data_IF_085579927007
#
_entry.id   IF_085579927007
#
_cell.length_a   1.000
_cell.length_b   1.000
_cell.length_c   1.000
_cell.angle_alpha   90.00
_cell.angle_beta   90.00
_cell.angle_gamma   90.00
#
_symmetry.space_group_name_H-M   'P 1'
#
loop_
_entity.id
_entity.type
_entity.pdbx_description
1 polymer ?
#
# COMPACT_ATOMS: atom_id res chain seq x y z
N UNK A 1 8.06 -0.58 0.06
CA UNK A 1 6.96 -1.03 -0.59
C UNK A 1 7.15 -1.93 -1.46
N UNK A 2 7.15 -1.24 -2.72
CA UNK A 2 7.19 -1.84 -3.97
C UNK A 2 7.64 -3.07 -4.29
N UNK A 3 9.22 -3.42 -3.78
CA UNK A 3 9.96 -4.89 -3.84
C UNK A 3 9.23 -5.99 -2.99
N UNK A 4 8.70 -5.42 -2.07
CA UNK A 4 7.82 -7.27 -1.50
C UNK A 4 6.26 -7.36 -2.29
N UNK A 5 6.09 -5.92 -2.70
CA UNK A 5 4.38 -6.51 -3.74
C UNK A 5 4.98 -7.08 -5.21
N UNK A 6 6.04 -6.88 -5.62
CA UNK A 6 6.32 -7.61 -6.65
C UNK A 6 7.19 -8.77 -6.38
N UNK A 7 7.63 -9.37 -5.24
CA UNK A 7 7.95 -10.17 -5.01
C UNK A 7 6.77 -11.46 -4.59
N UNK A 8 5.52 -10.48 -4.24
CA UNK A 8 4.26 -11.49 -3.96
C UNK A 8 3.62 -11.13 -5.12
N UNK A 9 3.85 -10.61 -6.27
CA UNK A 9 3.07 -10.80 -7.48
C UNK A 9 4.06 -12.44 -8.84
N UNK A 10 5.18 -12.18 -8.05
CA UNK A 10 6.40 -13.32 -8.28
C UNK A 10 5.46 -14.86 -8.30
N UNK A 11 4.80 -15.02 -6.86
CA UNK A 11 4.23 -15.97 -6.36
C UNK A 11 2.64 -16.35 -6.78
N UNK A 12 2.03 -14.92 -7.09
CA UNK A 12 0.89 -15.05 -7.67
C UNK A 12 0.46 -15.40 -9.40
N UNK A 13 0.63 -16.99 -9.88
CA UNK A 13 0.53 -16.79 -11.44
C UNK A 13 -1.27 -17.45 -11.51
N UNK A 14 -1.77 -16.53 -12.10
CA UNK A 14 -3.09 -16.94 -12.56
C UNK A 14 -3.73 -18.51 -12.65
N UNK A 15 -2.35 -19.37 -12.58
CA UNK A 15 -2.57 -20.79 -13.06
C UNK A 15 -2.38 -21.65 -12.15
N UNK A 16 -0.68 -21.72 -11.63
CA UNK A 16 -0.23 -22.43 -10.40
C UNK A 16 0.30 -21.31 -9.45
N UNK A 17 -0.18 -20.36 -8.96
CA UNK A 17 -0.13 -19.07 -7.86
C UNK A 17 -0.71 -19.32 -6.79
N UNK A 18 -0.23 -18.37 -5.53
CA UNK A 18 -0.67 -18.82 -4.02
C UNK A 18 -2.04 -17.82 -4.11
N UNK A 19 -2.87 -18.74 -3.32
CA UNK A 19 -4.77 -18.24 -3.68
C UNK A 19 -4.60 -16.80 -2.66
N UNK A 20 -5.24 -16.05 -3.45
CA UNK A 20 -5.54 -14.35 -2.80
C UNK A 20 -5.42 -14.35 -1.37
N UNK A 21 -6.09 -15.00 -0.39
CA UNK A 21 -6.19 -15.80 1.05
C UNK A 21 -4.91 -15.08 1.81
N UNK A 22 -4.26 -15.91 1.03
CA UNK A 22 -2.60 -16.44 1.84
C UNK A 22 -2.07 -15.18 1.27
N UNK A 23 -1.95 -14.53 -0.18
CA UNK A 23 -1.52 -13.14 -0.09
C UNK A 23 -1.58 -12.18 0.49
N UNK A 24 -2.92 -12.20 0.91
CA UNK A 24 -3.46 -10.94 1.93
C UNK A 24 -2.60 -11.36 3.14
N UNK A 25 -2.12 -12.46 3.75
CA UNK A 25 -1.92 -12.44 5.01
C UNK A 25 -0.84 -11.77 4.61
N UNK A 26 0.26 -12.01 3.93
CA UNK A 26 1.34 -12.13 3.63
C UNK A 26 1.77 -10.73 3.94
N UNK A 27 0.89 -9.88 2.62
CA UNK A 27 0.54 -8.46 2.45
C UNK A 27 0.58 -7.75 4.27
N UNK A 28 -0.21 -8.49 4.82
CA UNK A 28 -0.53 -7.75 6.49
C UNK A 28 0.54 -7.68 7.32
N UNK A 29 0.99 -8.87 7.33
CA UNK A 29 2.15 -9.14 7.55
C UNK A 29 3.38 -9.04 7.46
N UNK A 30 3.74 -8.58 6.44
CA UNK A 30 5.09 -7.95 5.61
C UNK A 30 5.08 -6.40 5.13
N UNK A 31 4.29 -6.19 4.04
CA UNK A 31 4.05 -4.99 3.12
C UNK A 31 3.45 -4.08 4.41
N UNK A 32 2.50 -4.16 4.99
CA UNK A 32 1.77 -3.42 5.65
C UNK A 32 3.05 -2.82 7.19
N UNK A 33 3.06 -3.28 7.82
CA UNK A 33 4.33 -2.84 9.20
C UNK A 33 5.56 -2.18 8.17
N UNK A 34 6.26 -2.77 7.22
CA UNK A 34 7.26 -2.09 6.66
C UNK A 34 6.56 -0.61 5.83
N UNK A 35 5.44 -0.46 5.33
CA UNK A 35 4.91 0.97 4.86
C UNK A 35 4.56 1.94 5.94
N UNK A 36 4.20 1.51 7.19
CA UNK A 36 4.06 2.35 8.24
C UNK A 36 5.05 2.57 9.01
N UNK A 37 5.99 1.73 9.29
CA UNK A 37 7.16 2.11 9.50
C UNK A 37 7.96 3.22 8.81
N UNK A 38 8.02 2.51 7.07
CA UNK A 38 8.38 4.00 5.96
C UNK A 38 7.49 5.38 6.77
N UNK A 39 6.07 5.43 6.77
CA UNK A 39 5.32 6.46 6.85
C UNK A 39 5.94 7.18 8.44
N UNK A 40 6.01 6.68 9.39
CA UNK A 40 6.41 7.07 10.42
C UNK A 40 7.72 7.80 10.67
N UNK A 41 8.52 7.51 9.94
CA UNK A 41 9.93 8.32 9.71
C UNK A 41 9.73 9.28 8.70
N UNK A 42 9.02 9.31 7.72
CA UNK A 42 8.98 10.24 6.80
C UNK A 42 7.90 11.36 7.63
N UNK A 43 7.15 11.18 8.24
CA UNK A 43 6.07 11.97 8.54
C UNK A 43 6.98 12.78 10.01
N UNK A 44 7.49 12.24 10.86
CA UNK A 44 8.50 12.59 12.16
C UNK A 44 9.49 13.50 11.29
N UNK A 45 10.19 13.14 10.48
CA UNK A 45 10.94 13.62 9.69
C UNK A 45 10.50 15.44 8.99
N UNK A 46 9.22 15.20 8.37
CA UNK A 46 8.95 16.32 7.55
C UNK A 46 7.95 17.46 8.80
N UNK A 47 7.51 16.84 10.00
CA UNK A 47 7.27 17.66 11.25
C UNK A 47 8.40 18.02 12.03
N UNK A 48 9.17 17.24 12.50
CA UNK A 48 10.60 17.75 12.46
C UNK A 48 11.41 18.84 11.82
N UNK A 49 11.37 19.07 10.52
CA UNK A 49 12.02 19.79 9.62
C UNK A 49 11.23 21.38 9.85
N UNK A 50 10.16 21.46 10.44
CA UNK A 50 8.88 22.31 9.86
C UNK A 50 8.70 23.34 8.97
N UNK A 51 8.36 21.91 7.94
CA UNK A 51 8.01 22.09 6.47
C UNK A 51 6.64 21.43 6.54
N UNK A 52 5.58 21.01 7.82
CA UNK A 52 4.60 20.56 7.83
C UNK A 52 3.75 21.70 7.51
N UNK A 53 3.99 22.66 7.62
CA UNK A 53 3.01 23.90 7.40
C UNK A 53 3.01 24.98 6.17
N UNK A 54 4.69 25.22 5.93
CA UNK A 54 5.18 26.20 4.88
C UNK A 54 5.40 25.93 3.83
N UNK A 55 5.80 24.90 3.22
CA UNK A 55 6.25 24.43 1.78
C UNK A 55 4.52 23.31 1.57
N UNK A 56 3.82 23.23 1.88
CA UNK A 56 2.78 22.83 1.26
C UNK A 56 2.34 21.64 1.34
N UNK A 57 3.15 20.41 2.38
CA UNK A 57 3.31 18.86 1.92
C UNK A 57 3.56 18.57 0.87
N UNK A 58 3.95 18.53 -0.13
CA UNK A 58 4.26 18.25 -1.35
C UNK A 58 4.67 16.83 -0.77
N UNK A 59 5.75 16.66 -0.10
CA UNK A 59 6.60 15.73 -0.07
C UNK A 59 5.84 14.31 0.70
N UNK A 60 5.16 14.72 1.83
CA UNK A 60 3.82 13.98 2.41
C UNK A 60 3.04 13.58 1.35
N UNK A 61 2.27 14.58 0.43
CA UNK A 61 1.30 14.07 -0.39
C UNK A 61 1.98 12.99 -1.35
N UNK A 62 3.03 13.38 -1.82
CA UNK A 62 3.86 12.23 -3.08
C UNK A 62 4.44 10.95 -2.07
N UNK A 63 4.58 10.92 -0.67
CA UNK A 63 4.92 9.82 -0.45
C UNK A 63 3.58 8.83 -0.07
N UNK A 64 2.40 9.62 0.17
CA UNK A 64 1.25 8.70 0.21
C UNK A 64 0.83 8.54 -1.23
N UNK A 65 0.73 9.32 -2.25
CA UNK A 65 0.54 8.89 -3.64
C UNK A 65 1.45 7.67 -3.63
N UNK A 66 2.48 7.78 -3.44
CA UNK A 66 3.79 6.31 -4.01
C UNK A 66 3.25 5.14 -3.17
N UNK A 67 2.58 5.16 -1.94
CA UNK A 67 2.08 4.03 -0.76
C UNK A 67 0.70 3.57 -1.63
N UNK A 68 -0.68 4.47 -1.76
CA UNK A 68 -1.20 4.17 -2.76
C UNK A 68 -0.97 3.14 -3.98
N UNK A 69 -0.65 3.79 -4.63
CA UNK A 69 0.21 3.17 -5.90
C UNK A 69 1.01 1.18 -5.04
N UNK A 70 1.46 1.25 -4.40
CA UNK A 70 2.02 -0.18 -3.79
C UNK A 70 0.58 -1.17 -3.56
N UNK A 71 -0.20 -0.01 -2.46
CA UNK A 71 -1.22 -0.70 -2.19
C UNK A 71 -1.98 -1.07 -3.28
N UNK A 72 -2.56 -0.31 -4.63
CA UNK A 72 -3.48 -0.65 -5.57
C UNK A 72 -2.39 -1.89 -6.12
N UNK A 73 -1.96 -2.09 -6.21
CA UNK A 73 -0.79 -3.05 -6.90
C UNK A 73 -1.35 -4.62 -6.18
N UNK A 74 -1.02 -4.88 -4.56
CA UNK A 74 -1.60 -5.69 -3.84
C UNK A 74 -2.85 -5.97 -3.87
N UNK A 75 -3.79 -4.97 -4.24
CA UNK A 75 -5.10 -5.51 -3.97
C UNK A 75 -5.54 -6.08 -5.04
N UNK A 76 -5.18 -5.84 -6.37
CA UNK A 76 -5.31 -5.95 -7.44
C UNK A 76 -4.94 -7.32 -7.72
N UNK A 77 -3.66 -7.88 -6.98
CA UNK A 77 -3.09 -9.28 -6.81
C UNK A 77 -3.89 -10.39 -6.39
N UNK A 78 -4.58 -9.49 -4.78
CA UNK A 78 -5.26 -10.21 -3.87
C UNK A 78 -6.44 -10.81 -4.86
N UNK A 79 -7.16 -9.85 -5.06
CA UNK A 79 -8.49 -10.49 -5.89
C UNK A 79 -8.27 -10.83 -6.91
N UNK A 80 -7.52 -10.63 -7.74
CA UNK A 80 -7.19 -11.76 -9.19
C UNK A 80 -7.33 -10.38 -10.23
N UNK A 81 -8.09 -9.03 -9.94
CA UNK A 81 -8.56 -8.00 -10.73
C UNK A 81 -8.06 -7.36 -11.92
N UNK A 82 -8.35 -6.78 -12.65
CA UNK A 82 -8.31 -6.30 -13.98
C UNK A 82 -7.34 -4.72 -13.75
N UNK A 83 -6.31 -4.43 -14.22
CA UNK A 83 -5.84 -3.37 -14.25
C UNK A 83 -6.26 -1.96 -14.05
N UNK A 84 -7.61 -1.81 -15.13
CA UNK A 84 -8.68 -1.54 -15.47
C UNK A 84 -9.32 -0.88 -13.85
N UNK A 85 -9.58 -2.25 -12.80
CA UNK A 85 -10.82 -1.70 -11.89
C UNK A 85 -10.66 -0.64 -10.93
N UNK A 86 -11.51 0.18 -10.66
CA UNK A 86 -11.31 1.21 -9.30
C UNK A 86 -10.90 0.60 -8.47
N UNK A 87 -9.96 1.23 -7.69
CA UNK A 87 -9.09 1.06 -6.18
C UNK A 87 -10.08 0.70 -5.24
N UNK A 88 -11.01 1.81 -5.23
CA UNK A 88 -11.65 1.58 -4.01
C UNK A 88 -12.91 0.51 -4.08
N UNK A 89 -13.31 -0.29 -5.16
CA UNK A 89 -13.88 -1.38 -5.50
C UNK A 89 -13.16 -2.60 -5.19
N UNK A 90 -11.56 -2.57 -5.79
CA UNK A 90 -10.83 -3.74 -4.92
C UNK A 90 -10.07 -3.76 -3.69
N UNK A 91 -10.43 -2.72 -2.81
CA UNK A 91 -9.62 -2.47 -1.47
C UNK A 91 -11.39 -2.97 -0.60
N UNK A 92 -12.52 -2.98 -1.16
CA UNK A 92 -13.26 -3.12 -0.52
C UNK A 92 -13.75 -4.75 -0.73
N UNK A 93 -13.31 -5.21 -1.64
CA UNK A 93 -13.25 -6.82 -2.47
C UNK A 93 -12.82 -7.72 -1.41
N UNK A 94 -11.14 -6.81 -1.09
CA UNK A 94 -10.09 -7.18 -0.96
C UNK A 94 -9.94 -7.21 0.94
N UNK A 95 -10.94 -6.55 1.63
CA UNK A 95 -11.01 -5.73 2.89
C UNK A 95 -9.86 -5.03 3.40
N UNK A 96 -9.36 -4.13 3.01
CA UNK A 96 -8.31 -3.74 3.20
C UNK A 96 -8.54 -2.06 2.93
N UNK A 97 -8.26 -1.54 4.26
CA UNK A 97 -8.57 -0.16 4.14
C UNK A 97 -7.52 0.67 3.19
N UNK A 98 -7.91 2.01 2.30
CA UNK A 98 -7.28 2.96 1.93
C UNK A 98 -6.17 2.91 2.66
N UNK A 99 -5.02 3.29 2.49
CA UNK A 99 -3.47 4.02 2.93
C UNK A 99 -4.25 5.15 3.72
N UNK A 100 -5.06 6.22 2.88
CA UNK A 100 -5.26 7.24 3.85
C UNK A 100 -6.35 6.81 5.18
N UNK A 101 -6.83 6.15 4.97
CA UNK A 101 -7.43 5.94 6.36
C UNK A 101 -6.37 4.72 7.30
N UNK A 102 -5.27 4.20 7.04
CA UNK A 102 -4.62 3.55 7.58
C UNK A 102 -3.89 4.43 8.27
N UNK A 103 -3.06 5.45 8.08
CA UNK A 103 -2.61 6.53 8.88
C UNK A 103 -3.40 7.31 9.30
N UNK A 104 -4.52 7.21 9.67
CA UNK A 104 -5.82 7.85 11.11
C UNK A 104 -6.44 7.17 12.11
N UNK A 105 -5.61 5.84 11.99
CA UNK A 105 -6.09 5.09 12.92
C UNK A 105 -4.90 5.15 14.31
#
# INVERSE_FOLDING_TARGET
GTGYTMACSRMTRPTKGIHGRLLKKLYEGVVVPKMLYAADIWCSTLISKGKGRKAGGRGARGFATKMARVQRMATTMITGGMRTTATDLLDAHANILPFQQLLRK
#
